data_IF_021822308778
#
_entry.id   IF_021822308778
#
_cell.length_a   1.000
_cell.length_b   1.000
_cell.length_c   1.000
_cell.angle_alpha   90.00
_cell.angle_beta   90.00
_cell.angle_gamma   90.00
#
_symmetry.space_group_name_H-M   'P 1'
#
loop_
_entity.id
_entity.type
_entity.pdbx_description
1 polymer ?
#
# COMPACT_ATOMS: atom_id res chain seq x y z
N UNK A 1 18.11 19.62 2.00
CA UNK A 1 19.71 20.18 1.46
C UNK A 1 20.38 20.91 2.85
N UNK A 2 20.08 19.75 3.85
CA UNK A 2 20.72 20.01 5.57
C UNK A 2 22.05 20.49 5.64
N UNK A 3 22.90 19.35 4.56
CA UNK A 3 24.28 19.98 5.06
C UNK A 3 24.99 21.09 4.11
N UNK A 4 24.26 22.12 3.43
CA UNK A 4 24.22 23.09 2.92
C UNK A 4 24.05 24.30 3.65
N UNK A 5 22.79 24.32 4.15
CA UNK A 5 22.35 25.28 5.12
C UNK A 5 23.38 24.75 6.77
N UNK A 6 23.93 23.89 7.00
CA UNK A 6 25.15 24.18 7.28
C UNK A 6 26.40 24.51 7.27
N UNK A 7 26.82 25.24 5.93
CA UNK A 7 27.37 25.77 5.47
C UNK A 7 28.95 25.24 4.75
N UNK A 8 28.37 23.60 4.60
CA UNK A 8 29.32 23.08 3.62
C UNK A 8 29.50 23.64 2.48
N UNK A 9 30.40 22.97 1.69
CA UNK A 9 30.86 23.27 0.00
C UNK A 9 29.74 22.41 -0.62
N UNK A 10 29.43 22.63 -1.84
CA UNK A 10 28.68 22.17 -2.47
C UNK A 10 29.05 20.48 -3.00
N UNK A 11 30.10 19.76 -3.46
CA UNK A 11 31.00 18.97 -3.42
C UNK A 11 30.85 17.65 -2.28
N UNK A 12 31.00 18.93 -1.05
CA UNK A 12 30.84 18.29 0.42
C UNK A 12 29.47 17.43 0.89
N UNK A 13 28.21 18.29 0.37
CA UNK A 13 26.91 18.28 0.96
C UNK A 13 26.58 17.08 0.02
N UNK A 14 27.16 17.39 -1.66
CA UNK A 14 26.79 16.15 -2.96
C UNK A 14 27.53 14.80 -2.09
N UNK A 15 28.61 14.71 -1.84
CA UNK A 15 28.92 13.13 -0.91
C UNK A 15 27.97 12.56 -0.09
N UNK A 16 28.11 13.82 0.64
CA UNK A 16 27.34 13.31 2.22
C UNK A 16 25.85 12.45 1.88
N UNK A 17 25.47 13.52 0.71
CA UNK A 17 23.79 13.06 0.10
C UNK A 17 23.96 12.08 -0.38
N UNK A 18 25.17 11.21 -1.18
CA UNK A 18 24.87 10.40 -2.14
C UNK A 18 24.16 10.68 -2.99
N UNK A 19 24.94 11.84 -3.64
CA UNK A 19 24.52 12.29 -4.95
C UNK A 19 25.61 12.76 -5.93
N UNK A 20 25.72 12.85 -7.00
CA UNK A 20 26.51 13.10 -7.68
C UNK A 20 26.67 15.27 -7.60
N UNK A 21 27.71 15.54 -7.96
CA UNK A 21 28.08 17.31 -7.75
C UNK A 21 27.14 17.75 -8.97
N UNK A 22 26.75 17.16 -9.99
CA UNK A 22 26.02 18.13 -11.13
C UNK A 22 24.65 17.84 -10.52
N UNK A 23 23.96 16.83 -10.30
CA UNK A 23 23.04 17.05 -9.44
C UNK A 23 22.47 17.29 -8.41
N UNK A 24 23.60 17.67 -7.31
CA UNK A 24 23.02 18.86 -6.39
C UNK A 24 23.29 20.31 -6.69
N UNK A 25 24.36 21.01 -7.91
CA UNK A 25 24.51 21.71 -8.93
C UNK A 25 22.50 22.26 -9.12
N UNK A 26 22.28 20.86 -9.97
CA UNK A 26 20.72 21.37 -10.43
C UNK A 26 19.52 21.60 -9.38
N UNK A 27 19.70 21.15 -8.15
CA UNK A 27 18.93 21.28 -7.19
C UNK A 27 19.21 22.59 -6.80
N UNK A 28 20.35 22.74 -6.56
CA UNK A 28 20.71 24.52 -5.55
C UNK A 28 19.92 25.46 -7.01
N UNK A 29 20.68 25.28 -7.95
CA UNK A 29 20.14 26.33 -9.32
C UNK A 29 18.41 25.81 -9.56
N UNK A 30 17.65 24.98 -8.99
CA UNK A 30 16.18 25.09 -9.32
C UNK A 30 15.70 25.71 -8.22
N UNK A 31 14.93 26.77 -8.84
CA UNK A 31 14.20 28.11 -7.50
C UNK A 31 12.90 27.37 -7.63
N UNK A 32 12.32 25.92 -8.11
CA UNK A 32 11.58 25.26 -7.45
C UNK A 32 12.02 24.26 -7.00
N UNK A 33 11.31 24.50 -5.30
CA UNK A 33 11.05 23.35 -4.17
C UNK A 33 11.03 21.69 -4.97
N UNK A 34 11.30 20.45 -4.65
CA UNK A 34 11.05 19.83 -5.60
C UNK A 34 9.47 19.39 -5.26
N UNK A 35 8.81 20.30 -5.97
CA UNK A 35 7.20 19.63 -5.99
C UNK A 35 6.92 18.65 -6.42
N UNK A 36 6.32 18.06 -5.49
CA UNK A 36 5.61 16.77 -5.84
C UNK A 36 5.21 17.11 -7.57
N UNK A 37 5.45 16.75 -8.21
CA UNK A 37 5.27 16.77 -9.73
C UNK A 37 3.54 16.85 -9.42
N UNK A 38 2.81 18.15 -10.17
CA UNK A 38 1.62 18.06 -10.35
C UNK A 38 1.74 16.30 -11.25
N UNK A 39 0.64 15.74 -10.15
CA UNK A 39 0.02 14.35 -11.15
C UNK A 39 -0.57 14.72 -12.05
N UNK A 40 -0.17 13.98 -13.16
CA UNK A 40 -0.17 14.70 -14.78
C UNK A 40 -1.98 13.63 -14.49
N UNK A 41 -2.59 15.02 -15.39
CA UNK A 41 -4.17 15.07 -14.56
C UNK A 41 -4.23 14.62 -16.29
N UNK A 42 -3.77 13.99 -17.48
CA UNK A 42 -4.10 13.17 -18.40
C UNK A 42 -3.61 12.20 -18.25
N UNK A 43 -4.10 10.69 -18.65
CA UNK A 43 -3.68 9.75 -18.87
C UNK A 43 -2.79 9.24 -20.30
N UNK A 44 -1.94 8.77 -20.39
CA UNK A 44 -1.10 8.58 -21.68
C UNK A 44 -2.09 7.67 -22.87
N UNK A 45 -2.79 6.96 -22.32
CA UNK A 45 -3.28 6.77 -22.98
C UNK A 45 -4.82 6.13 -22.31
N UNK A 46 -5.89 6.26 -23.56
CA UNK A 46 -7.03 6.24 -23.02
C UNK A 46 -6.90 4.52 -22.49
N UNK A 47 -8.50 4.50 -21.57
CA UNK A 47 -8.50 2.75 -20.68
C UNK A 47 -9.24 1.86 -21.53
N UNK A 48 -8.42 0.58 -21.91
CA UNK A 48 -9.00 -0.26 -22.94
C UNK A 48 -10.40 -0.88 -22.35
N UNK A 49 -10.99 -0.43 -20.86
CA UNK A 49 -12.07 -1.28 -20.50
C UNK A 49 -13.03 -0.47 -20.37
N UNK A 50 -13.21 1.11 -20.48
CA UNK A 50 -13.63 2.09 -19.93
C UNK A 50 -15.28 1.64 -20.48
N UNK A 51 -15.30 1.27 -21.38
CA UNK A 51 -16.51 0.85 -22.34
C UNK A 51 -17.50 -0.38 -21.72
N UNK A 52 -16.83 -1.12 -21.24
CA UNK A 52 -17.49 -2.62 -20.68
C UNK A 52 -17.20 -2.76 -19.23
N UNK A 53 -16.45 -1.51 -18.26
CA UNK A 53 -15.80 -2.01 -16.94
C UNK A 53 -17.27 -2.06 -16.09
N UNK A 54 -18.22 -0.92 -16.18
CA UNK A 54 -19.29 -0.73 -15.45
C UNK A 54 -20.65 -1.33 -15.85
N UNK A 55 -20.58 -1.58 -16.91
CA UNK A 55 -21.98 -1.90 -17.72
C UNK A 55 -21.54 -3.25 -17.95
N UNK A 56 -20.72 -4.10 -17.80
CA UNK A 56 -20.35 -5.83 -17.74
C UNK A 56 -19.72 -6.36 -16.96
N UNK A 57 -18.77 -6.21 -16.56
CA UNK A 57 -17.90 -6.53 -15.99
C UNK A 57 -17.80 -6.99 -14.53
N UNK A 58 -18.24 -5.50 -13.88
CA UNK A 58 -19.20 -5.24 -12.64
C UNK A 58 -20.39 -5.89 -12.31
N UNK A 59 -20.96 -5.99 -13.89
CA UNK A 59 -22.50 -6.62 -13.57
C UNK A 59 -22.37 -8.42 -12.91
N UNK A 60 -21.05 -8.69 -13.46
CA UNK A 60 -20.66 -10.34 -13.85
C UNK A 60 -20.16 -10.45 -12.04
N UNK A 61 -19.05 -9.39 -12.10
CA UNK A 61 -18.50 -9.87 -10.53
C UNK A 61 -19.29 -9.54 -9.34
N UNK A 62 -20.50 -8.67 -9.53
CA UNK A 62 -21.65 -8.74 -8.53
C UNK A 62 -22.24 -10.23 -8.47
N UNK A 63 -22.82 -10.80 -9.79
CA UNK A 63 -23.23 -11.71 -9.70
C UNK A 63 -22.44 -13.41 -8.98
N UNK A 64 -21.12 -12.86 -9.78
CA UNK A 64 -20.14 -14.26 -9.12
C UNK A 64 -18.92 -13.75 -8.74
N UNK A 65 -18.90 -12.90 -7.28
CA UNK A 65 -17.83 -12.36 -7.17
C UNK A 65 -16.62 -13.62 -6.61
N UNK A 66 -16.38 -15.14 -7.08
CA UNK A 66 -15.55 -15.76 -7.34
C UNK A 66 -14.91 -15.59 -8.66
N UNK A 67 -15.05 -15.05 -9.90
CA UNK A 67 -14.84 -14.68 -11.14
C UNK A 67 -13.34 -14.22 -11.09
N UNK A 68 -12.82 -14.81 -11.91
CA UNK A 68 -10.99 -14.69 -11.90
C UNK A 68 -11.38 -13.34 -13.01
N UNK A 69 -10.18 -12.76 -12.67
CA UNK A 69 -9.46 -12.01 -14.17
C UNK A 69 -9.10 -12.74 -15.53
N UNK A 70 -8.76 -14.02 -15.55
CA UNK A 70 -8.33 -14.41 -16.77
C UNK A 70 -10.04 -14.82 -17.39
N UNK A 71 -11.34 -15.21 -16.40
CA UNK A 71 -12.18 -15.96 -16.94
C UNK A 71 -12.98 -14.53 -17.60
N UNK A 72 -12.72 -13.20 -16.63
CA UNK A 72 -13.37 -12.22 -17.36
C UNK A 72 -12.73 -11.66 -18.81
N UNK A 73 -11.67 -11.99 -19.12
CA UNK A 73 -10.67 -12.02 -20.35
C UNK A 73 -11.25 -12.85 -21.48
N UNK A 74 -11.27 -13.91 -21.05
CA UNK A 74 -12.06 -15.07 -22.16
C UNK A 74 -13.11 -14.36 -21.92
N UNK A 75 -14.17 -14.28 -21.33
CA UNK A 75 -15.39 -13.94 -21.54
C UNK A 75 -15.60 -12.40 -22.87
N UNK A 76 -14.70 -11.34 -22.44
CA UNK A 76 -14.61 -10.32 -23.54
C UNK A 76 -13.90 -11.07 -24.81
N UNK A 77 -13.05 -11.59 -25.06
CA UNK A 77 -12.50 -12.44 -26.34
C UNK A 77 -13.82 -13.20 -26.66
N UNK A 78 -14.34 -13.66 -25.99
CA UNK A 78 -15.64 -14.42 -26.96
C UNK A 78 -17.02 -13.55 -27.05
N UNK A 79 -16.91 -12.53 -26.51
CA UNK A 79 -17.79 -11.62 -26.58
C UNK A 79 -17.43 -10.41 -27.54
N UNK A 80 -16.30 -10.22 -27.79
CA UNK A 80 -15.95 -8.80 -28.91
C UNK A 80 -14.25 -9.68 -29.09
N UNK A 81 -14.53 -10.50 -30.66
CA UNK A 81 -12.97 -11.13 -30.93
C UNK A 81 -12.52 -10.24 -31.61
N UNK A 82 -11.06 -10.55 -31.48
CA UNK A 82 -10.17 -8.68 -31.58
C UNK A 82 -10.15 -7.67 -31.28
N UNK A 83 -11.68 -7.57 -30.00
CA UNK A 83 -11.04 -6.32 -29.51
C UNK A 83 -10.19 -6.36 -28.29
N UNK A 84 -10.41 -7.17 -27.25
CA UNK A 84 -9.31 -7.29 -26.19
C UNK A 84 -8.18 -8.22 -26.44
N UNK A 85 -6.88 -8.44 -26.55
CA UNK A 85 -5.59 -8.59 -26.40
C UNK A 85 -5.35 -9.24 -24.55
N UNK A 86 -4.71 -10.38 -24.75
CA UNK A 86 -3.69 -10.52 -23.31
C UNK A 86 -3.36 -8.90 -22.52
N UNK A 87 -2.66 -8.21 -23.14
CA UNK A 87 -2.46 -7.09 -22.93
C UNK A 87 -3.02 -6.18 -21.93
N UNK A 88 -4.53 -6.50 -21.98
CA UNK A 88 -5.56 -5.92 -20.86
C UNK A 88 -5.54 -6.81 -19.67
N UNK A 89 -5.25 -8.24 -19.73
CA UNK A 89 -5.04 -9.02 -18.16
C UNK A 89 -4.20 -8.10 -17.11
N UNK A 90 -3.35 -7.60 -17.31
CA UNK A 90 -2.84 -6.77 -15.99
C UNK A 90 -3.88 -6.07 -15.67
N UNK A 91 -4.30 -4.85 -16.58
CA UNK A 91 -5.59 -4.17 -15.92
C UNK A 91 -6.55 -4.71 -15.20
N UNK A 92 -7.25 -5.82 -15.88
CA UNK A 92 -7.98 -6.53 -15.26
C UNK A 92 -8.14 -6.77 -14.17
N UNK A 93 -6.73 -7.38 -13.85
CA UNK A 93 -6.17 -8.29 -12.69
C UNK A 93 -6.16 -6.96 -11.36
N UNK A 94 -5.44 -5.67 -11.97
CA UNK A 94 -5.77 -4.67 -11.01
C UNK A 94 -6.93 -4.00 -10.61
N UNK A 95 -8.01 -4.26 -11.55
CA UNK A 95 -9.25 -3.62 -11.18
C UNK A 95 -10.07 -4.68 -10.10
N UNK A 96 -10.38 -5.47 -11.08
CA UNK A 96 -10.82 -6.92 -9.91
C UNK A 96 -10.49 -6.98 -8.59
N UNK A 97 -8.81 -6.49 -8.45
CA UNK A 97 -8.51 -6.79 -7.17
C UNK A 97 -8.99 -5.82 -6.32
N UNK A 98 -8.82 -4.23 -6.91
CA UNK A 98 -9.60 -3.29 -6.42
C UNK A 98 -10.85 -3.09 -6.26
N UNK A 99 -12.03 -3.86 -6.92
CA UNK A 99 -12.88 -4.44 -6.76
C UNK A 99 -13.64 -5.06 -5.76
N UNK A 100 -12.69 -5.99 -5.48
CA UNK A 100 -12.80 -7.24 -4.39
C UNK A 100 -12.41 -6.61 -3.30
N UNK A 101 -11.57 -5.60 -3.31
CA UNK A 101 -11.11 -4.91 -1.77
C UNK A 101 -12.48 -4.09 -1.31
N UNK A 102 -13.29 -3.80 -2.44
CA UNK A 102 -14.14 -2.26 -1.85
C UNK A 102 -15.68 -3.28 -1.60
N UNK A 103 -16.01 -4.29 -2.45
CA UNK A 103 -17.22 -5.01 -2.87
C UNK A 103 -17.42 -6.43 -2.61
N UNK A 104 -15.88 -7.16 -2.21
CA UNK A 104 -16.21 -8.17 -2.36
C UNK A 104 -16.59 -8.56 -0.93
N UNK A 105 -16.88 -10.20 -0.98
CA UNK A 105 -17.31 -11.38 0.40
C UNK A 105 -15.86 -10.46 1.34
N UNK A 106 -16.56 -10.42 2.72
CA UNK A 106 -16.36 -9.98 4.27
C UNK A 106 -14.81 -11.17 4.44
N UNK A 107 -13.61 -10.54 4.15
CA UNK A 107 -12.50 -10.96 4.26
C UNK A 107 -12.37 -11.82 6.37
N UNK A 108 -12.12 -13.04 6.64
CA UNK A 108 -12.11 -13.08 8.21
C UNK A 108 -10.93 -12.66 8.36
N UNK A 109 -10.84 -11.14 9.62
CA UNK A 109 -9.30 -10.85 9.89
C UNK A 109 -9.31 -11.61 11.17
N UNK A 110 -8.08 -11.85 11.08
CA UNK A 110 -7.50 -12.43 12.54
C UNK A 110 -6.49 -11.55 12.95
N UNK A 111 -6.90 -10.73 13.82
CA UNK A 111 -5.92 -10.39 14.98
C UNK A 111 -5.37 -10.65 15.63
N UNK A 112 -3.85 -11.60 15.69
CA UNK A 112 -2.81 -12.06 16.47
C UNK A 112 -2.90 -11.93 17.76
N UNK A 113 -3.47 -11.70 18.39
CA UNK A 113 -2.90 -11.45 20.02
C UNK A 113 -1.31 -11.92 20.46
N UNK A 114 -0.50 -11.13 20.79
CA UNK A 114 0.55 -11.62 20.89
C UNK A 114 0.91 -11.25 22.49
N UNK A 115 1.26 -12.24 22.81
CA UNK A 115 1.78 -12.02 24.89
C UNK A 115 2.89 -12.03 25.20
N UNK A 116 3.54 -10.58 24.58
CA UNK A 116 4.50 -10.36 25.13
C UNK A 116 5.00 -10.37 26.60
N UNK A 117 5.94 -10.92 26.98
CA UNK A 117 6.06 -11.41 28.25
C UNK A 117 6.72 -9.59 28.81
N UNK A 118 5.87 -9.61 30.01
CA UNK A 118 5.82 -8.26 31.17
C UNK A 118 5.19 -7.24 30.36
N UNK A 119 4.23 -6.65 29.57
CA UNK A 119 3.20 -6.46 28.85
C UNK A 119 1.72 -6.47 29.25
N UNK A 120 1.59 -7.30 29.80
CA UNK A 120 0.23 -7.74 30.89
C UNK A 120 0.54 -8.80 31.74
N UNK A 121 0.00 -8.40 33.09
CA UNK A 121 0.41 -9.17 33.90
C UNK A 121 -1.18 -9.22 34.72
N UNK A 122 -1.51 -10.41 35.61
CA UNK A 122 -2.31 -11.13 36.34
C UNK A 122 -1.49 -10.35 37.83
N UNK A 123 -2.65 -9.64 38.57
CA UNK A 123 -2.74 -9.30 39.54
C UNK A 123 -3.38 -9.96 40.29
N UNK A 124 -3.38 -10.85 41.35
CA UNK A 124 -4.78 -11.67 41.96
C UNK A 124 -4.27 -10.98 43.38
N UNK A 125 -5.14 -10.86 44.50
CA UNK A 125 -4.70 -10.17 45.64
C UNK A 125 -5.43 -12.18 46.80
N UNK A 126 -4.68 -12.42 47.36
CA UNK A 126 -4.98 -13.43 47.95
C UNK A 126 -5.16 -13.01 49.45
N UNK A 127 -6.44 -13.05 50.37
CA UNK A 127 -6.64 -12.92 51.50
C UNK A 127 -5.79 -14.30 52.33
N UNK A 128 -5.06 -14.76 53.23
CA UNK A 128 -4.84 -15.70 54.13
C UNK A 128 -5.82 -15.97 54.99
N UNK A 129 -6.32 -16.94 54.75
CA UNK A 129 -7.13 -17.37 56.50
C UNK A 129 -6.48 -17.54 57.58
N UNK A 130 -5.21 -17.65 57.56
CA UNK A 130 -4.03 -17.73 59.17
C UNK A 130 -2.87 -16.47 58.77
N UNK A 131 -2.18 -15.70 60.15
CA UNK A 131 -1.43 -14.97 60.54
C UNK A 131 0.19 -15.39 59.40
N UNK A 132 0.47 -14.35 58.83
CA UNK A 132 1.74 -13.96 58.45
C UNK A 132 2.81 -13.50 58.95
N UNK A 133 3.56 -13.85 59.14
CA UNK A 133 4.85 -13.67 59.99
C UNK A 133 5.78 -13.37 59.17
N UNK A 134 6.01 -12.10 58.74
CA UNK A 134 6.88 -11.26 57.65
C UNK A 134 8.82 -11.45 59.08
N UNK A 135 9.59 -12.26 58.33
CA UNK A 135 11.00 -12.12 59.05
C UNK A 135 11.47 -10.91 58.27
N UNK A 136 11.95 -9.36 58.88
CA UNK A 136 12.76 -8.20 58.56
C UNK A 136 13.85 -8.56 58.49
N UNK A 137 14.68 -8.87 57.29
CA UNK A 137 16.06 -9.12 57.23
C UNK A 137 16.83 -7.61 57.02
N UNK A 138 17.86 -7.55 57.81
CA UNK A 138 18.97 -7.16 57.44
C UNK A 138 19.92 -6.62 56.91
#
# INVERSE_FOLDING_TARGET
MQHRQQGMTQEIAAAKSAISTRTARRIEQSNILPRTKADRDWRTREDPLEAVWETELVVLLNAKPELTPITLLEHLQAHYPDQYDQRVLRTLQRRVKQWKALHGPEKEVIFRQQAQAGLQGFSDFTHPDSPVTIKQQL
#
